data_IF_881088560326
#
_entry.id   IF_881088560326
#
_cell.length_a   1.000
_cell.length_b   1.000
_cell.length_c   1.000
_cell.angle_alpha   90.00
_cell.angle_beta   90.00
_cell.angle_gamma   90.00
#
_symmetry.space_group_name_H-M   'P 1'
#
loop_
_entity.id
_entity.type
_entity.pdbx_description
1 polymer ?
#
# COMPACT_ATOMS: atom_id res chain seq x y z
N UNK A 1 10.50 -8.18 -10.33
CA UNK A 1 11.53 -8.09 -9.80
C UNK A 1 12.26 -9.04 -9.67
N UNK A 2 13.60 -9.17 -9.56
CA UNK A 2 14.16 -10.49 -9.11
C UNK A 2 15.27 -9.49 -8.72
N UNK A 3 15.74 -9.75 -7.17
CA UNK A 3 16.67 -9.41 -6.23
C UNK A 3 18.25 -10.24 -7.28
N UNK A 4 19.40 -9.54 -6.99
CA UNK A 4 20.52 -10.01 -7.61
C UNK A 4 20.94 -10.31 -5.96
N UNK A 5 22.15 -11.28 -5.70
CA UNK A 5 22.83 -11.63 -4.72
C UNK A 5 23.79 -10.65 -3.83
N UNK A 6 23.73 -9.34 -4.31
CA UNK A 6 24.18 -8.20 -3.28
C UNK A 6 23.18 -7.63 -2.40
N UNK A 7 22.30 -7.29 -3.33
CA UNK A 7 20.86 -7.22 -2.67
C UNK A 7 20.62 -7.70 -1.58
N UNK A 8 20.35 -9.14 -1.84
CA UNK A 8 20.11 -9.98 -1.03
C UNK A 8 20.91 -9.76 0.50
N UNK A 9 22.23 -9.33 0.12
CA UNK A 9 23.52 -10.07 1.50
C UNK A 9 23.17 -8.73 2.11
N UNK A 10 22.88 -7.28 0.90
CA UNK A 10 22.50 -6.21 1.89
C UNK A 10 21.20 -5.60 2.47
N UNK A 11 20.50 -6.74 2.47
CA UNK A 11 18.68 -6.63 3.42
C UNK A 11 19.47 -7.46 4.09
N UNK A 12 20.24 -8.84 4.31
CA UNK A 12 20.74 -9.34 5.57
C UNK A 12 21.60 -8.78 6.45
N UNK A 13 22.07 -7.90 6.00
CA UNK A 13 22.93 -7.20 6.73
C UNK A 13 22.19 -5.88 7.52
N UNK A 14 20.97 -5.11 6.84
CA UNK A 14 20.71 -3.74 6.91
C UNK A 14 19.00 -3.78 7.58
N UNK A 15 18.50 -4.99 7.02
CA UNK A 15 16.77 -5.40 7.52
C UNK A 15 16.38 -4.53 6.25
N UNK A 16 16.84 -3.78 5.36
CA UNK A 16 15.70 -2.89 4.58
C UNK A 16 16.94 -2.77 2.82
N UNK A 17 16.18 -2.74 2.12
CA UNK A 17 16.49 -2.35 0.63
C UNK A 17 15.89 -0.97 0.17
N UNK A 18 16.67 -0.30 -0.55
CA UNK A 18 16.12 1.06 -1.20
C UNK A 18 16.31 0.89 -2.62
N UNK A 19 14.72 0.89 -3.33
CA UNK A 19 14.64 1.45 -4.59
C UNK A 19 14.40 2.51 -5.04
N UNK A 20 15.49 3.61 -5.59
CA UNK A 20 14.82 4.87 -5.92
C UNK A 20 13.61 4.76 -6.98
N UNK A 21 13.68 4.21 -8.32
CA UNK A 21 12.60 3.84 -9.20
C UNK A 21 11.86 2.66 -9.20
N UNK A 22 11.29 1.61 -8.00
CA UNK A 22 11.13 0.18 -8.35
C UNK A 22 9.56 0.61 -8.83
N UNK A 23 8.89 1.65 -8.96
CA UNK A 23 7.73 1.87 -9.84
C UNK A 23 8.26 2.56 -10.91
N UNK A 24 7.87 3.01 -12.50
CA UNK A 24 8.05 3.66 -13.32
C UNK A 24 6.90 4.64 -12.82
N UNK A 25 6.77 6.20 -13.15
CA UNK A 25 6.73 7.00 -13.50
C UNK A 25 4.84 7.16 -13.71
N UNK A 26 4.40 6.43 -15.12
CA UNK A 26 3.45 5.39 -15.40
C UNK A 26 2.46 4.68 -14.53
N UNK A 27 3.30 3.83 -14.03
CA UNK A 27 2.51 2.81 -12.63
C UNK A 27 1.79 3.91 -11.91
N UNK A 28 2.89 5.06 -10.99
CA UNK A 28 3.21 5.53 -9.98
C UNK A 28 1.85 6.35 -10.34
N UNK A 29 1.44 6.78 -11.41
CA UNK A 29 0.47 7.90 -11.74
C UNK A 29 -0.86 7.11 -12.00
N UNK A 30 -1.18 5.66 -12.60
CA UNK A 30 -2.16 5.05 -12.51
C UNK A 30 -2.42 4.43 -11.26
N UNK A 31 -1.48 4.73 -9.93
CA UNK A 31 -1.96 4.07 -8.44
C UNK A 31 -2.96 5.18 -8.12
N UNK A 32 -1.78 6.15 -8.02
CA UNK A 32 -2.54 7.63 -7.79
C UNK A 32 -3.80 7.96 -8.30
N UNK A 33 -3.99 7.88 -9.81
CA UNK A 33 -5.58 7.80 -10.36
C UNK A 33 -6.43 6.84 -9.48
N UNK A 34 -6.18 5.46 -9.53
CA UNK A 34 -7.18 4.95 -8.77
C UNK A 34 -7.38 4.98 -7.50
N UNK A 35 -6.51 5.46 -6.69
CA UNK A 35 -6.57 5.92 -5.33
C UNK A 35 -7.51 6.96 -5.42
N UNK A 36 -8.00 8.00 -6.16
CA UNK A 36 -9.36 9.00 -6.15
C UNK A 36 -10.42 8.09 -6.02
N UNK A 37 -10.75 7.22 -6.56
CA UNK A 37 -12.09 6.48 -7.00
C UNK A 37 -12.14 5.58 -6.03
N UNK A 38 -11.17 4.92 -4.62
CA UNK A 38 -11.13 4.39 -4.03
C UNK A 38 -11.86 4.71 -2.58
N UNK A 39 -11.46 6.27 -2.62
CA UNK A 39 -11.48 7.27 -1.74
C UNK A 39 -12.67 7.58 -1.65
N UNK A 40 -13.01 7.87 -2.72
CA UNK A 40 -14.39 8.61 -3.06
C UNK A 40 -15.78 7.64 -2.68
N UNK A 41 -15.34 6.54 -3.03
CA UNK A 41 -16.47 5.06 -2.98
C UNK A 41 -17.07 5.56 -1.54
N UNK A 42 -18.40 5.85 -1.68
CA UNK A 42 -19.01 5.39 -0.64
C UNK A 42 -19.82 4.01 -0.76
N UNK A 43 -18.92 3.55 0.34
CA UNK A 43 -19.07 1.64 0.54
C UNK A 43 -19.10 1.84 2.01
N UNK A 44 -19.05 0.30 2.42
CA UNK A 44 -19.09 0.59 4.39
C UNK A 44 -17.88 0.32 5.18
N UNK A 45 -17.31 1.94 5.54
CA UNK A 45 -16.35 1.50 6.00
C UNK A 45 -16.33 0.34 7.41
N UNK A 46 -15.88 -0.03 7.73
CA UNK A 46 -16.02 -0.78 8.72
C UNK A 46 -16.01 -0.37 9.95
N UNK A 47 -17.20 0.41 10.67
CA UNK A 47 -16.56 0.92 11.91
C UNK A 47 -16.84 0.01 12.56
N UNK A 48 -16.17 -0.28 13.74
CA UNK A 48 -15.76 -0.92 14.89
C UNK A 48 -16.95 -0.81 15.55
N UNK A 49 -17.78 -2.01 15.85
CA UNK A 49 -19.19 -1.82 16.40
C UNK A 49 -19.08 -1.27 18.12
N UNK A 50 -17.96 -1.38 18.34
CA UNK A 50 -17.82 -0.50 20.16
C UNK A 50 -17.76 1.01 19.97
N UNK A 51 -17.68 1.57 18.79
CA UNK A 51 -17.77 2.73 18.80
C UNK A 51 -18.86 3.49 18.36
N UNK A 52 -20.10 2.57 17.73
CA UNK A 52 -21.61 2.74 17.36
C UNK A 52 -22.58 2.45 18.30
N UNK A 53 -23.55 2.97 19.48
CA UNK A 53 -24.21 2.59 19.88
C UNK A 53 -25.59 2.06 19.11
N UNK A 54 -25.91 2.25 17.80
CA UNK A 54 -26.62 2.36 16.04
C UNK A 54 -26.33 1.02 15.15
N UNK A 55 -25.14 0.47 15.51
CA UNK A 55 -24.97 -0.52 14.89
C UNK A 55 -25.31 -2.22 14.96
N UNK A 56 -26.10 -1.71 16.44
CA UNK A 56 -26.42 -3.21 16.78
C UNK A 56 -28.08 -3.80 15.81
N UNK A 57 -27.54 -4.86 15.69
CA UNK A 57 -28.67 -5.73 15.05
C UNK A 57 -29.64 -6.39 16.23
#
# INVERSE_FOLDING_TARGET
>A
MRLDEAQIAEYDCRGLLFFSALLQQAETAELQTGLTDILNREGPEIIREKQDSAAVR
#
